data_IF_309881986093
#
_entry.id   IF_309881986093
#
_cell.length_a   1.000
_cell.length_b   1.000
_cell.length_c   1.000
_cell.angle_alpha   90.00
_cell.angle_beta   90.00
_cell.angle_gamma   90.00
#
_symmetry.space_group_name_H-M   'P 1'
#
loop_
_entity.id
_entity.type
_entity.pdbx_description
1 polymer ?
#
# COMPACT_ATOMS: atom_id res chain seq x y z
N UNK A 1 -38.82 -16.26 -27.88
CA UNK A 1 -39.15 -15.25 -26.76
C UNK A 1 -39.31 -16.16 -26.20
N UNK A 2 -39.31 -16.35 -24.72
CA UNK A 2 -38.01 -15.83 -23.85
C UNK A 2 -37.45 -16.69 -22.99
N UNK A 3 -35.71 -15.53 -22.80
CA UNK A 3 -34.79 -16.20 -21.52
C UNK A 3 -34.86 -17.46 -20.90
N UNK A 4 -33.48 -18.19 -21.24
CA UNK A 4 -33.16 -18.99 -20.55
C UNK A 4 -32.50 -18.19 -18.78
N UNK A 5 -32.96 -18.65 -17.87
CA UNK A 5 -32.26 -17.85 -16.28
C UNK A 5 -30.65 -18.11 -16.80
N UNK A 6 -29.80 -16.71 -16.54
CA UNK A 6 -28.61 -16.36 -16.49
C UNK A 6 -28.06 -17.26 -15.34
N UNK A 7 -27.26 -17.66 -15.36
CA UNK A 7 -26.75 -18.95 -14.33
C UNK A 7 -25.84 -17.62 -13.23
N UNK A 8 -25.76 -17.37 -12.20
CA UNK A 8 -24.77 -16.51 -11.44
C UNK A 8 -23.52 -16.74 -11.89
N UNK A 9 -22.78 -15.61 -12.43
CA UNK A 9 -21.50 -15.99 -12.23
C UNK A 9 -20.64 -16.13 -10.70
N UNK A 10 -20.12 -17.10 -10.62
CA UNK A 10 -19.28 -16.83 -9.85
C UNK A 10 -18.67 -15.54 -9.61
N UNK A 11 -18.71 -15.38 -9.25
CA UNK A 11 -17.77 -13.93 -8.97
C UNK A 11 -16.42 -14.97 -7.86
N UNK A 12 -15.28 -14.54 -8.81
CA UNK A 12 -13.80 -15.56 -8.17
C UNK A 12 -13.60 -14.66 -7.26
N UNK A 13 -13.93 -13.71 -6.74
CA UNK A 13 -13.23 -12.63 -5.57
C UNK A 13 -14.33 -12.57 -4.35
N UNK A 14 -15.48 -13.50 -4.26
CA UNK A 14 -16.31 -13.39 -3.08
C UNK A 14 -15.96 -14.41 -1.79
N UNK A 15 -14.77 -14.99 -2.37
CA UNK A 15 -13.80 -16.25 -0.95
C UNK A 15 -12.99 -15.92 -0.60
N UNK A 16 -11.89 -15.05 -0.47
CA UNK A 16 -10.54 -14.53 -0.39
C UNK A 16 -10.62 -14.09 1.03
N UNK A 17 -11.62 -13.03 1.51
CA UNK A 17 -11.73 -11.92 2.36
C UNK A 17 -11.95 -12.48 4.46
N UNK A 18 -12.60 -13.80 3.96
CA UNK A 18 -13.06 -14.32 5.41
C UNK A 18 -11.73 -15.08 5.81
N UNK A 19 -10.40 -15.26 5.49
CA UNK A 19 -9.91 -16.12 6.12
C UNK A 19 -8.25 -15.16 7.10
N UNK A 20 -8.06 -13.83 6.42
CA UNK A 20 -7.16 -13.20 7.02
C UNK A 20 -7.87 -12.86 8.26
N UNK A 21 -8.63 -12.89 9.02
CA UNK A 21 -9.08 -11.63 10.17
C UNK A 21 -8.81 -11.96 11.50
N UNK A 22 -8.26 -13.56 11.59
CA UNK A 22 -8.39 -14.04 13.06
C UNK A 22 -6.73 -14.20 13.05
N UNK A 23 -5.78 -14.25 12.73
CA UNK A 23 -4.06 -13.92 12.81
C UNK A 23 -3.59 -12.81 13.14
N UNK A 24 -3.90 -12.30 14.15
CA UNK A 24 -2.69 -11.20 14.40
C UNK A 24 -3.11 -10.62 16.28
N UNK A 25 -3.20 -11.40 16.91
CA UNK A 25 -3.40 -11.33 18.51
C UNK A 25 -2.11 -11.76 19.27
N UNK A 26 -1.10 -12.20 18.88
CA UNK A 26 -0.11 -12.66 20.09
C UNK A 26 0.93 -11.79 19.83
N UNK A 27 1.27 -10.85 20.93
CA UNK A 27 2.85 -10.36 21.39
C UNK A 27 2.59 -9.15 22.39
N UNK A 28 2.95 -9.38 23.35
CA UNK A 28 3.92 -9.45 24.42
C UNK A 28 3.40 -9.35 25.69
N UNK A 29 4.07 -10.22 26.89
CA UNK A 29 3.31 -9.90 28.23
C UNK A 29 4.99 -9.84 29.23
N UNK A 30 4.36 -8.82 30.23
CA UNK A 30 5.93 -8.68 31.68
C UNK A 30 6.54 -8.01 30.91
N UNK A 31 6.89 -7.01 32.08
CA UNK A 31 8.12 -5.90 32.13
C UNK A 31 8.64 -7.15 33.18
N UNK A 32 9.96 -7.04 32.54
CA UNK A 32 10.74 -6.94 31.44
C UNK A 32 10.05 -7.39 30.18
N UNK A 33 9.60 -6.52 29.16
CA UNK A 33 8.92 -6.89 27.98
C UNK A 33 8.00 -6.60 27.85
N UNK A 34 7.78 -5.30 27.99
CA UNK A 34 5.94 -4.97 28.10
C UNK A 34 5.29 -3.51 27.18
N UNK A 35 5.40 -4.05 25.62
CA UNK A 35 4.63 -3.01 25.38
C UNK A 35 2.58 -2.90 25.38
N UNK A 36 2.58 -1.75 25.80
CA UNK A 36 0.61 -1.90 25.95
C UNK A 36 -0.03 -2.37 25.14
N UNK A 37 -0.78 -3.21 25.47
CA UNK A 37 -1.63 -4.60 24.84
C UNK A 37 -2.75 -3.91 24.41
N UNK A 38 -3.84 -3.68 23.44
CA UNK A 38 -5.07 -2.94 22.98
C UNK A 38 -6.03 -3.80 23.82
N UNK A 39 -6.61 -3.26 25.12
CA UNK A 39 -8.14 -4.10 25.87
C UNK A 39 -9.03 -3.84 25.12
N UNK A 40 -9.54 -2.96 24.01
CA UNK A 40 -10.85 -3.55 23.42
C UNK A 40 -10.75 -3.31 21.98
N UNK A 41 -11.26 -4.18 20.97
CA UNK A 41 -11.81 -3.68 19.16
C UNK A 41 -11.97 -2.29 19.21
N UNK A 42 -10.75 -1.78 18.36
CA UNK A 42 -11.48 -0.95 17.88
C UNK A 42 -12.48 -1.16 16.49
N UNK A 43 -13.00 0.36 16.95
CA UNK A 43 -14.26 0.57 16.04
C UNK A 43 -14.30 0.47 14.67
N UNK A 44 -15.04 -0.02 13.36
CA UNK A 44 -14.29 -0.33 12.07
C UNK A 44 -14.61 1.61 11.92
N UNK A 45 -15.34 2.22 11.93
CA UNK A 45 -14.82 3.64 11.63
C UNK A 45 -13.29 4.33 11.97
N UNK A 46 -13.02 3.89 13.38
CA UNK A 46 -11.71 4.85 14.00
C UNK A 46 -10.47 3.94 12.75
N UNK A 47 -10.85 2.45 12.47
CA UNK A 47 -9.61 1.59 11.79
C UNK A 47 -9.92 2.56 10.16
N UNK A 48 -10.77 2.57 9.71
CA UNK A 48 -10.98 3.12 8.18
C UNK A 48 -10.35 4.35 8.35
N UNK A 49 -10.68 5.59 9.19
CA UNK A 49 -9.76 6.81 9.42
C UNK A 49 -8.30 6.57 9.57
N UNK A 50 -8.09 5.82 10.75
CA UNK A 50 -6.45 5.62 10.50
C UNK A 50 -5.93 5.27 9.81
N UNK A 51 -6.05 4.26 8.80
CA UNK A 51 -5.83 3.49 7.64
C UNK A 51 -5.86 4.42 6.54
N UNK A 52 -6.62 5.43 6.52
CA UNK A 52 -6.59 6.26 5.30
C UNK A 52 -5.89 7.36 5.05
N UNK A 53 -5.12 7.55 6.37
CA UNK A 53 -4.30 8.15 6.34
C UNK A 53 -2.81 7.60 5.91
N UNK A 54 -2.61 6.53 6.07
CA UNK A 54 -0.94 6.00 5.83
C UNK A 54 -1.45 5.82 3.71
N UNK A 55 -0.92 6.80 3.32
CA UNK A 55 -0.81 7.26 2.33
C UNK A 55 0.66 7.61 1.56
N UNK A 56 1.20 7.66 0.32
CA UNK A 56 2.24 8.16 -0.33
C UNK A 56 1.84 9.27 -1.30
N UNK A 57 2.51 10.92 -1.06
CA UNK A 57 2.49 11.78 -1.65
C UNK A 57 3.44 11.28 -3.11
N UNK A 58 2.63 11.50 -3.81
CA UNK A 58 3.66 11.50 -5.12
C UNK A 58 4.80 12.49 -5.50
N UNK A 59 6.03 12.20 -5.57
CA UNK A 59 6.93 13.41 -5.85
C UNK A 59 7.12 13.53 -7.14
N UNK A 60 6.98 15.32 -7.37
CA UNK A 60 6.78 16.12 -8.67
C UNK A 60 7.98 15.23 -9.75
N UNK A 61 8.09 15.09 -10.74
CA UNK A 61 9.07 14.55 -11.61
C UNK A 61 9.42 15.67 -12.28
N UNK A 62 10.79 15.82 -12.98
CA UNK A 62 11.12 16.63 -13.88
C UNK A 62 11.53 15.86 -15.10
N UNK A 63 11.40 16.56 -16.08
CA UNK A 63 12.42 16.04 -17.22
C UNK A 63 13.54 16.03 -17.56
N UNK A 64 14.51 15.40 -17.40
CA UNK A 64 16.10 15.54 -17.96
C UNK A 64 16.41 14.88 -18.65
N UNK A 65 17.23 15.27 -19.69
CA UNK A 65 17.91 14.92 -20.61
C UNK A 65 18.92 14.13 -20.18
N UNK A 66 19.56 12.79 -20.19
CA UNK A 66 21.08 11.94 -19.49
C UNK A 66 21.02 11.23 -20.69
N UNK A 67 22.18 11.18 -21.31
CA UNK A 67 23.16 10.70 -22.20
C UNK A 67 22.51 10.35 -23.52
N UNK A 68 21.46 11.22 -24.08
CA UNK A 68 20.86 11.38 -25.41
C UNK A 68 19.45 10.82 -24.97
N UNK A 69 19.04 10.10 -23.62
CA UNK A 69 17.64 9.90 -23.62
C UNK A 69 16.72 10.94 -22.74
N UNK A 70 15.58 11.23 -22.80
CA UNK A 70 14.81 12.07 -21.75
C UNK A 70 14.34 11.12 -20.45
N UNK A 71 14.49 11.56 -19.30
CA UNK A 71 13.90 10.63 -18.36
C UNK A 71 13.43 11.76 -17.35
N UNK A 72 12.41 10.95 -16.35
CA UNK A 72 11.76 11.64 -15.40
C UNK A 72 12.74 11.33 -13.98
N UNK A 73 12.96 12.59 -13.20
CA UNK A 73 13.59 12.49 -12.34
C UNK A 73 13.29 13.61 -11.08
N UNK A 74 13.10 13.22 -9.73
CA UNK A 74 12.72 14.18 -8.89
C UNK A 74 13.72 14.83 -9.15
N UNK A 75 13.45 16.64 -8.70
CA UNK A 75 14.23 17.61 -8.94
C UNK A 75 15.36 17.15 -7.84
N UNK A 76 15.68 16.81 -6.89
CA UNK A 76 16.48 16.54 -6.05
C UNK A 76 17.67 15.75 -6.52
N UNK A 77 17.05 14.84 -7.29
CA UNK A 77 18.00 13.66 -8.01
C UNK A 77 18.70 14.60 -9.65
N UNK A 78 17.86 15.42 -9.85
CA UNK A 78 18.42 15.66 -11.57
C UNK A 78 19.48 16.22 -11.78
N UNK A 79 20.58 16.40 -10.52
CA UNK A 79 21.78 17.37 -11.07
C UNK A 79 23.03 15.89 -10.80
N UNK A 80 22.33 14.56 -9.70
CA UNK A 80 23.10 13.46 -10.08
C UNK A 80 23.15 12.85 -11.51
N UNK A 81 21.53 12.54 -11.89
CA UNK A 81 21.70 12.37 -13.07
C UNK A 81 22.10 12.76 -14.41
N UNK A 82 22.53 13.96 -14.27
CA UNK A 82 23.44 15.20 -15.06
C UNK A 82 24.85 14.93 -15.13
N UNK A 83 25.11 14.09 -13.93
CA UNK A 83 26.66 14.16 -13.86
C UNK A 83 27.32 12.80 -13.92
N UNK A 84 26.05 12.05 -13.89
CA UNK A 84 26.61 10.58 -14.21
C UNK A 84 26.71 9.67 -12.94
N UNK A 85 26.07 10.48 -11.89
CA UNK A 85 26.63 9.73 -10.26
C UNK A 85 25.21 8.88 -10.21
N UNK A 86 24.36 8.56 -10.51
CA UNK A 86 23.48 7.98 -10.40
C UNK A 86 22.95 6.98 -11.46
N UNK A 87 22.89 5.82 -11.61
CA UNK A 87 22.32 4.78 -13.00
C UNK A 87 21.19 4.46 -11.80
N UNK A 88 19.58 4.51 -12.14
CA UNK A 88 18.99 3.32 -11.73
C UNK A 88 18.09 2.72 -12.98
N UNK A 89 17.82 1.70 -13.09
CA UNK A 89 17.57 0.93 -13.73
C UNK A 89 15.93 1.23 -14.03
#
# INVERSE_FOLDING_TARGET
MSHRPRRPALDPDACAVARYTTAIVSTTKGAAGQMAVPKRKMSRSNTRSRRSQWKAEPTTLQTVRVQGREIQVPRRLAKAYQKGLEFAD
#
